data_IF_911141398454
#
_entry.id   IF_911141398454
#
_cell.length_a   1.000
_cell.length_b   1.000
_cell.length_c   1.000
_cell.angle_alpha   90.00
_cell.angle_beta   90.00
_cell.angle_gamma   90.00
#
_symmetry.space_group_name_H-M   'P 1'
#
loop_
_entity.id
_entity.type
_entity.pdbx_description
1 polymer ?
#
# COMPACT_ATOMS: atom_id res chain seq x y z
N UNK A 1 4.69 -18.07 8.31
CA UNK A 1 3.92 -17.30 8.58
C UNK A 1 4.64 -16.53 9.76
N UNK A 2 5.53 -15.30 8.87
CA UNK A 2 6.10 -14.32 9.72
C UNK A 2 6.12 -13.15 9.56
N UNK A 3 5.83 -12.67 8.36
CA UNK A 3 5.99 -11.42 7.54
C UNK A 3 4.80 -10.17 7.63
N UNK A 4 3.33 -10.90 7.13
CA UNK A 4 2.42 -9.58 7.16
C UNK A 4 1.84 -9.28 8.92
N UNK A 5 1.98 -9.89 9.73
CA UNK A 5 1.89 -9.26 11.07
C UNK A 5 3.44 -8.24 11.20
N UNK A 6 4.29 -8.73 11.31
CA UNK A 6 5.40 -7.96 11.21
C UNK A 6 5.41 -6.30 10.57
N UNK A 7 5.07 -6.80 9.45
CA UNK A 7 5.03 -5.47 8.65
C UNK A 7 4.01 -4.23 8.99
N UNK A 8 2.74 -4.97 8.99
CA UNK A 8 1.87 -4.45 10.03
C UNK A 8 1.91 -3.31 10.94
N UNK A 9 2.70 -4.22 12.08
CA UNK A 9 3.19 -3.99 13.81
C UNK A 9 3.97 -2.70 13.22
N UNK A 10 4.73 -2.89 12.12
CA UNK A 10 6.04 -1.89 12.05
C UNK A 10 5.28 -0.36 11.66
N UNK A 11 4.25 -0.85 10.52
CA UNK A 11 3.72 0.28 9.88
C UNK A 11 2.91 1.27 11.32
N UNK A 12 2.60 0.81 11.78
CA UNK A 12 1.76 1.20 13.14
C UNK A 12 2.99 1.94 13.87
N UNK A 13 4.03 1.46 14.03
CA UNK A 13 4.78 1.76 14.68
C UNK A 13 5.39 3.02 14.37
N UNK A 14 6.04 2.94 13.15
CA UNK A 14 6.31 3.99 12.70
C UNK A 14 5.25 5.38 11.91
N UNK A 15 4.03 4.79 12.06
CA UNK A 15 2.64 6.22 11.86
C UNK A 15 2.67 6.66 13.72
N UNK A 16 2.59 5.91 14.46
CA UNK A 16 3.01 6.46 15.41
C UNK A 16 3.99 7.24 16.21
N UNK A 17 4.66 6.90 15.67
CA UNK A 17 6.56 7.26 15.74
C UNK A 17 6.36 8.26 15.46
N UNK A 18 5.60 8.70 14.32
CA UNK A 18 6.02 9.85 13.20
C UNK A 18 4.95 10.72 13.55
N UNK A 19 3.85 10.73 13.65
CA UNK A 19 3.15 11.55 14.80
C UNK A 19 3.21 12.03 16.02
N UNK A 20 4.16 11.30 17.28
CA UNK A 20 4.60 11.41 18.28
C UNK A 20 5.86 12.49 18.02
N UNK A 21 6.70 12.55 17.03
CA UNK A 21 7.92 13.37 17.17
C UNK A 21 7.76 14.10 16.17
N UNK A 22 6.73 14.54 15.03
CA UNK A 22 6.25 15.56 14.86
C UNK A 22 6.99 15.78 13.36
N UNK A 23 7.81 14.25 12.54
CA UNK A 23 8.25 14.49 11.61
C UNK A 23 7.03 14.03 10.25
N UNK A 24 6.84 15.22 9.58
CA UNK A 24 6.29 14.84 8.55
C UNK A 24 6.66 14.06 7.09
N UNK A 25 7.53 13.70 7.44
CA UNK A 25 8.32 13.13 6.34
C UNK A 25 8.01 11.47 6.15
N UNK A 26 7.99 10.75 7.62
CA UNK A 26 6.99 9.44 7.95
C UNK A 26 5.67 9.15 7.85
N UNK A 27 4.88 10.83 8.47
CA UNK A 27 3.68 10.32 7.55
C UNK A 27 3.64 10.63 6.43
N UNK A 28 4.28 11.28 5.20
CA UNK A 28 3.86 11.66 4.39
C UNK A 28 4.11 10.58 3.30
N UNK A 29 5.46 9.45 3.76
CA UNK A 29 5.68 8.26 3.04
C UNK A 29 4.24 6.99 2.99
N UNK A 30 4.05 7.35 4.65
CA UNK A 30 3.02 6.00 5.20
C UNK A 30 1.67 6.42 3.91
N UNK A 31 1.21 7.69 3.41
CA UNK A 31 0.18 8.21 2.81
C UNK A 31 0.26 8.19 1.38
N UNK A 32 1.41 8.31 0.98
CA UNK A 32 2.54 7.96 -0.66
C UNK A 32 1.96 6.97 -1.03
N UNK A 33 2.65 6.25 0.12
CA UNK A 33 2.88 4.30 -0.03
C UNK A 33 1.15 3.99 -0.33
N UNK A 34 0.42 4.16 1.07
CA UNK A 34 -0.85 3.72 0.63
C UNK A 34 -2.01 4.33 -0.45
N UNK A 35 -1.98 5.24 -0.98
CA UNK A 35 -2.04 6.13 -2.14
C UNK A 35 -1.95 5.22 -3.60
N UNK A 36 -0.33 4.67 -3.60
CA UNK A 36 0.19 4.36 -4.65
C UNK A 36 -0.27 2.59 -4.79
N UNK A 37 -0.34 2.25 -3.55
CA UNK A 37 -0.97 0.51 -3.29
C UNK A 37 -2.04 0.73 -4.12
N UNK A 38 -3.15 1.64 -3.56
CA UNK A 38 -4.36 1.58 -3.85
C UNK A 38 -5.10 1.89 -5.57
N UNK A 39 -4.32 2.70 -5.77
CA UNK A 39 -4.31 3.35 -7.81
C UNK A 39 -3.30 1.92 -8.52
N UNK A 40 -2.56 1.35 -7.67
CA UNK A 40 -1.57 0.01 -8.33
C UNK A 40 -2.48 -0.98 -8.47
N UNK A 41 -3.36 -1.40 -7.97
CA UNK A 41 -4.61 -2.70 -7.00
C UNK A 41 -5.18 -2.34 -8.24
N UNK A 42 -5.53 -1.19 -8.16
CA UNK A 42 -6.85 -1.02 -9.39
C UNK A 42 -6.57 -0.97 -10.75
N UNK A 43 -5.16 -0.41 -11.25
CA UNK A 43 -4.90 -0.70 -12.52
C UNK A 43 -4.88 -1.80 -12.65
N UNK A 44 -3.97 -2.75 -12.04
CA UNK A 44 -3.70 -4.09 -11.76
C UNK A 44 -5.18 -5.37 -12.38
N UNK A 45 -6.39 -5.04 -11.21
CA UNK A 45 -7.16 -5.36 -11.67
C UNK A 45 -8.45 -4.97 -12.85
N UNK A 46 -7.89 -4.16 -13.33
CA UNK A 46 -8.76 -3.42 -14.80
C UNK A 46 -7.84 -3.84 -15.96
N UNK A 47 -6.43 -3.92 -15.51
CA UNK A 47 -5.83 -4.59 -16.76
C UNK A 47 -6.05 -5.87 -16.75
N UNK A 48 -5.95 -7.08 -15.70
CA UNK A 48 -6.50 -8.19 -15.92
C UNK A 48 -7.92 -8.97 -16.09
N UNK A 49 -8.65 -8.27 -16.23
CA UNK A 49 -9.93 -8.13 -16.28
C UNK A 49 -10.17 -7.81 -17.58
N UNK A 50 -9.04 -7.00 -18.68
CA UNK A 50 -9.18 -6.66 -20.05
C UNK A 50 -8.51 -7.72 -20.79
N UNK A 51 -7.16 -8.53 -20.21
CA UNK A 51 -6.47 -9.34 -20.28
C UNK A 51 -7.54 -10.44 -20.52
N UNK A 52 -8.26 -10.74 -19.43
CA UNK A 52 -8.89 -12.19 -19.75
C UNK A 52 -10.22 -12.04 -20.43
N UNK A 53 -10.89 -10.80 -20.69
CA UNK A 53 -11.78 -10.79 -21.82
C UNK A 53 -10.99 -10.63 -23.27
N UNK A 54 -10.20 -10.40 -23.41
CA UNK A 54 -9.04 -10.57 -24.69
C UNK A 54 -8.22 -11.85 -25.17
N UNK A 55 -7.79 -12.74 -24.09
CA UNK A 55 -7.77 -14.26 -24.29
C UNK A 55 -8.84 -15.11 -24.22
N UNK A 56 -10.88 -14.47 -24.13
CA UNK A 56 -11.56 -15.50 -24.62
C UNK A 56 -11.89 -15.72 -25.23
N UNK A 57 -11.43 -14.74 -26.65
CA UNK A 57 -11.80 -15.24 -27.78
C UNK A 57 -10.75 -16.04 -28.67
#
# INVERSE_FOLDING_TARGET
MGDGTSDKLKGHVKEAGGDLTGDKDLKNEGKVDRASGSVKDKVGDVSDKAKDKLRKD
#
